data_IF_177366938160
#
_entry.id   IF_177366938160
#
_cell.length_a   1.000
_cell.length_b   1.000
_cell.length_c   1.000
_cell.angle_alpha   90.00
_cell.angle_beta   90.00
_cell.angle_gamma   90.00
#
_symmetry.space_group_name_H-M   'P 1'
#
loop_
_entity.id
_entity.type
_entity.pdbx_description
1 polymer ?
#
# COMPACT_ATOMS: atom_id res chain seq x y z
N UNK A 1 13.57 -63.80 20.87
CA UNK A 1 12.81 -64.49 20.08
C UNK A 1 12.87 -65.87 20.29
N UNK A 2 11.59 -65.99 20.44
CA UNK A 2 10.44 -67.20 20.91
C UNK A 2 9.44 -66.94 20.78
N UNK A 3 8.84 -67.61 19.55
CA UNK A 3 7.43 -67.71 19.25
C UNK A 3 6.50 -68.84 19.43
N UNK A 4 5.15 -68.42 20.52
CA UNK A 4 4.54 -69.70 20.13
C UNK A 4 3.27 -69.53 21.33
N UNK A 5 1.71 -69.15 20.77
CA UNK A 5 1.02 -69.76 20.40
C UNK A 5 0.09 -71.04 21.52
N UNK A 6 -0.95 -70.32 21.40
CA UNK A 6 -2.38 -71.53 21.84
C UNK A 6 -3.47 -71.10 21.08
N UNK A 7 -4.27 -71.71 20.60
CA UNK A 7 -5.16 -71.83 20.08
C UNK A 7 -6.54 -72.39 20.92
N UNK A 8 -7.76 -71.91 20.59
CA UNK A 8 -8.90 -73.11 20.46
C UNK A 8 -9.51 -72.92 21.79
N UNK A 9 -11.28 -72.26 22.42
CA UNK A 9 -12.01 -72.98 21.15
C UNK A 9 -13.55 -72.46 22.27
N UNK A 10 -13.96 -71.44 21.96
CA UNK A 10 -15.74 -72.24 22.16
C UNK A 10 -16.67 -71.06 21.00
N UNK A 11 -17.34 -71.61 20.55
CA UNK A 11 -18.53 -72.05 19.85
C UNK A 11 -19.78 -71.30 20.00
N UNK A 12 -20.45 -70.80 19.88
CA UNK A 12 -22.30 -70.40 18.68
C UNK A 12 -22.99 -70.07 19.35
N UNK A 13 -23.91 -68.93 18.52
CA UNK A 13 -25.06 -68.82 18.63
C UNK A 13 -25.72 -67.90 17.89
N UNK A 14 -26.02 -68.03 16.44
CA UNK A 14 -27.22 -68.22 16.25
C UNK A 14 -28.18 -67.26 16.37
N UNK A 15 -28.37 -66.29 15.61
CA UNK A 15 -29.41 -65.67 14.98
C UNK A 15 -29.17 -64.09 14.19
N UNK A 16 -29.09 -64.54 12.69
CA UNK A 16 -30.15 -65.01 11.70
C UNK A 16 -31.31 -63.65 11.53
N UNK A 17 -31.05 -62.88 10.57
CA UNK A 17 -31.84 -61.64 10.14
C UNK A 17 -31.71 -61.26 8.76
N UNK A 18 -32.56 -61.53 7.88
CA UNK A 18 -32.30 -61.81 6.71
C UNK A 18 -31.90 -60.32 6.16
N UNK A 19 -31.56 -60.78 4.59
CA UNK A 19 -31.36 -59.91 3.11
C UNK A 19 -32.25 -59.55 2.63
N UNK A 20 -32.18 -58.14 2.74
CA UNK A 20 -32.72 -57.34 1.36
C UNK A 20 -32.06 -56.43 0.98
N UNK A 21 -31.73 -56.46 -0.75
CA UNK A 21 -31.41 -55.45 -1.37
C UNK A 21 -31.91 -54.03 -1.79
N UNK A 22 -31.39 -53.04 -1.69
CA UNK A 22 -31.56 -52.12 -3.44
C UNK A 22 -31.23 -50.80 -3.34
N UNK A 23 -29.93 -51.16 -4.54
CA UNK A 23 -30.21 -49.86 -5.47
C UNK A 23 -29.30 -48.58 -5.05
N UNK A 24 -28.01 -48.50 -5.39
CA UNK A 24 -27.24 -47.19 -6.23
C UNK A 24 -28.23 -46.00 -6.90
N UNK A 25 -27.82 -44.95 -6.39
CA UNK A 25 -28.38 -43.56 -7.00
C UNK A 25 -26.96 -42.83 -6.53
N UNK A 26 -26.25 -42.27 -7.04
CA UNK A 26 -25.74 -41.04 -7.59
C UNK A 26 -26.16 -40.44 -9.57
N UNK A 27 -26.24 -39.67 -9.99
CA UNK A 27 -26.04 -38.10 -8.86
C UNK A 27 -27.30 -37.35 -9.95
N UNK A 28 -27.53 -36.22 -9.41
CA UNK A 28 -28.68 -35.12 -9.84
C UNK A 28 -27.95 -33.83 -9.58
N UNK A 29 -27.33 -32.76 -10.55
CA UNK A 29 -27.12 -32.02 -10.79
C UNK A 29 -28.29 -31.05 -10.51
N UNK A 30 -28.62 -30.14 -9.78
CA UNK A 30 -29.91 -28.87 -9.88
C UNK A 30 -29.09 -27.95 -10.26
N UNK A 31 -29.10 -27.10 -11.13
CA UNK A 31 -29.06 -25.36 -11.31
C UNK A 31 -30.66 -25.13 -11.04
N UNK A 32 -30.59 -24.40 -10.03
CA UNK A 32 -31.39 -23.57 -9.98
C UNK A 32 -30.86 -21.83 -9.73
N UNK A 33 -31.31 -21.28 -10.49
CA UNK A 33 -30.74 -19.32 -11.06
C UNK A 33 -31.89 -18.87 -10.20
N UNK A 34 -31.13 -17.50 -10.07
CA UNK A 34 -32.30 -16.02 -9.67
C UNK A 34 -31.52 -15.62 -8.04
N UNK A 35 -30.87 -14.85 -7.80
CA UNK A 35 -31.22 -13.23 -7.68
C UNK A 35 -29.92 -12.57 -6.82
N UNK A 36 -29.38 -11.76 -7.58
CA UNK A 36 -28.29 -10.80 -7.43
C UNK A 36 -28.75 -9.71 -7.39
N UNK A 37 -28.49 -9.41 -5.39
CA UNK A 37 -28.60 -7.37 -5.60
C UNK A 37 -27.31 -7.42 -6.44
N UNK A 38 -27.04 -6.36 -7.61
CA UNK A 38 -26.42 -6.12 -7.98
C UNK A 38 -26.06 -4.66 -7.07
N UNK A 39 -24.76 -4.53 -6.28
CA UNK A 39 -24.60 -3.55 -5.61
C UNK A 39 -23.72 -2.40 -7.02
N UNK A 40 -24.46 -1.23 -7.30
CA UNK A 40 -24.07 0.35 -7.71
C UNK A 40 -23.70 0.40 -7.40
N UNK A 41 -21.94 0.42 -7.30
CA UNK A 41 -21.29 1.42 -6.84
C UNK A 41 -21.17 2.52 -7.90
N UNK A 42 -21.58 3.93 -7.29
CA UNK A 42 -21.77 4.85 -8.04
C UNK A 42 -20.35 5.73 -8.50
N UNK A 43 -19.76 5.61 -9.66
CA UNK A 43 -19.35 6.68 -9.64
C UNK A 43 -19.50 7.80 -10.59
N UNK A 44 -19.50 8.76 -9.58
CA UNK A 44 -19.86 10.53 -9.78
C UNK A 44 -19.64 11.23 -8.85
N UNK A 45 -17.79 11.58 -9.29
CA UNK A 45 -17.21 13.30 -9.55
C UNK A 45 -17.87 13.96 -8.60
N UNK A 46 -16.35 14.12 -7.44
CA UNK A 46 -16.15 15.75 -7.09
C UNK A 46 -15.13 16.22 -7.71
N UNK A 47 -15.02 16.74 -8.78
CA UNK A 47 -13.74 17.18 -9.72
C UNK A 47 -13.59 18.78 -9.48
N UNK A 48 -12.92 18.86 -8.03
CA UNK A 48 -12.18 20.17 -7.20
C UNK A 48 -11.62 20.94 -8.39
N UNK A 49 -12.18 21.65 -9.42
CA UNK A 49 -12.08 22.89 -10.04
C UNK A 49 -10.58 23.90 -9.19
N UNK A 50 -9.47 23.57 -9.51
CA UNK A 50 -8.12 24.30 -9.31
C UNK A 50 -7.98 25.36 -10.35
N UNK A 51 -8.66 26.53 -10.29
CA UNK A 51 -8.19 27.62 -11.10
C UNK A 51 -7.00 28.21 -11.57
N UNK A 52 -6.68 28.28 -12.68
CA UNK A 52 -4.87 28.94 -12.63
C UNK A 52 -5.57 30.30 -13.03
N UNK A 53 -4.73 31.20 -11.88
CA UNK A 53 -4.38 32.48 -12.04
C UNK A 53 -3.45 32.92 -11.25
N UNK A 54 -2.39 33.07 -11.76
CA UNK A 54 -2.01 34.83 -11.67
C UNK A 54 -0.62 34.52 -10.33
N UNK A 55 0.57 34.56 -10.06
CA UNK A 55 1.43 35.88 -9.15
C UNK A 55 2.79 34.81 -8.95
N UNK A 56 3.43 34.98 -10.24
CA UNK A 56 5.57 34.96 -10.06
C UNK A 56 5.80 36.60 -9.47
N UNK A 57 6.54 36.20 -8.90
CA UNK A 57 7.50 37.44 -8.24
C UNK A 57 8.48 36.46 -8.40
N UNK A 58 9.60 37.14 -9.40
CA UNK A 58 11.31 37.10 -9.50
C UNK A 58 11.88 37.32 -7.93
N UNK A 59 12.68 35.96 -8.04
CA UNK A 59 14.32 36.51 -7.45
C UNK A 59 15.20 34.49 -7.56
N UNK A 60 16.21 34.80 -8.39
CA UNK A 60 17.29 35.00 -8.13
C UNK A 60 18.55 34.10 -6.88
N UNK A 61 19.18 33.19 -7.35
CA UNK A 61 19.77 33.05 -8.70
C UNK A 61 20.69 31.55 -7.93
N UNK A 62 21.14 30.97 -8.99
CA UNK A 62 22.20 29.93 -8.91
C UNK A 62 22.56 29.53 -10.45
N UNK A 63 23.74 30.04 -11.48
CA UNK A 63 23.54 29.54 -12.48
C UNK A 63 24.47 28.04 -12.34
N UNK A 64 23.69 27.39 -12.85
CA UNK A 64 24.16 25.80 -13.33
C UNK A 64 24.46 26.01 -14.45
N UNK A 65 25.64 26.03 -15.38
CA UNK A 65 26.28 26.31 -16.84
C UNK A 65 26.08 24.65 -17.38
N UNK A 66 24.72 24.55 -17.76
CA UNK A 66 24.27 23.63 -19.15
C UNK A 66 24.79 24.03 -20.02
N UNK A 67 25.41 23.22 -20.97
CA UNK A 67 25.72 22.95 -22.28
C UNK A 67 24.48 23.68 -23.14
N UNK A 68 24.66 24.67 -23.91
CA UNK A 68 24.06 25.90 -24.45
C UNK A 68 23.86 24.39 -26.10
N UNK A 69 22.68 24.12 -26.51
CA UNK A 69 22.62 23.36 -27.70
C UNK A 69 22.66 24.22 -28.76
N UNK A 70 24.21 24.39 -29.53
CA UNK A 70 24.37 24.80 -30.99
C UNK A 70 23.15 25.19 -31.75
N UNK A 71 22.06 24.66 -31.47
CA UNK A 71 20.94 24.39 -32.33
C UNK A 71 19.79 25.01 -32.32
N UNK A 72 19.53 25.65 -31.32
CA UNK A 72 18.30 27.02 -30.83
C UNK A 72 17.59 27.49 -31.93
N UNK A 73 17.40 27.85 -32.53
CA UNK A 73 16.45 28.78 -33.61
C UNK A 73 15.01 29.14 -33.67
N UNK A 74 14.66 30.87 -33.83
CA UNK A 74 13.85 30.75 -34.06
C UNK A 74 13.27 30.27 -35.17
N UNK A 75 11.61 30.39 -35.09
CA UNK A 75 10.59 29.69 -35.83
C UNK A 75 9.93 30.82 -36.19
N UNK A 76 10.31 31.31 -37.33
CA UNK A 76 9.18 31.72 -38.32
C UNK A 76 9.42 31.46 -39.99
N UNK A 77 8.71 30.70 -40.11
CA UNK A 77 8.64 30.66 -41.50
C UNK A 77 7.76 29.38 -42.46
N UNK A 78 6.18 29.63 -43.48
CA UNK A 78 5.33 29.69 -43.60
C UNK A 78 5.39 28.27 -43.98
N UNK A 79 3.93 27.63 -44.08
CA UNK A 79 3.57 26.57 -44.70
C UNK A 79 3.32 25.85 -46.17
N UNK A 80 3.45 24.91 -46.52
CA UNK A 80 3.47 24.62 -47.94
C UNK A 80 4.29 23.99 -48.82
N UNK A 81 5.31 23.54 -48.61
CA UNK A 81 5.69 22.83 -49.81
C UNK A 81 6.46 21.36 -49.47
N UNK A 82 5.71 19.88 -49.75
CA UNK A 82 5.80 18.44 -49.46
C UNK A 82 7.40 18.12 -49.74
N UNK A 83 8.22 17.82 -49.04
CA UNK A 83 9.43 17.54 -50.06
C UNK A 83 9.72 16.21 -50.16
N UNK A 84 10.60 15.62 -51.41
CA UNK A 84 10.59 14.38 -52.09
C UNK A 84 11.52 13.76 -50.96
N UNK A 85 11.20 12.88 -51.56
CA UNK A 85 12.39 11.27 -50.73
C UNK A 85 13.93 11.71 -50.45
N UNK A 86 14.70 12.52 -50.89
CA UNK A 86 16.00 12.94 -50.86
C UNK A 86 16.47 13.67 -49.55
N UNK A 87 15.61 14.28 -49.24
CA UNK A 87 16.58 15.17 -48.21
C UNK A 87 16.62 14.37 -47.01
N UNK A 88 17.78 13.64 -47.16
CA UNK A 88 18.53 12.80 -45.77
C UNK A 88 18.80 14.00 -44.54
N UNK A 89 19.20 15.37 -44.75
CA UNK A 89 19.60 16.02 -43.99
C UNK A 89 18.52 16.70 -43.17
N UNK A 90 17.17 17.02 -43.98
CA UNK A 90 15.68 17.69 -43.44
C UNK A 90 15.11 16.57 -41.97
N UNK A 91 15.00 14.63 -42.48
CA UNK A 91 15.06 13.64 -41.56
C UNK A 91 15.37 13.98 -40.94
N UNK A 92 16.96 14.09 -40.42
CA UNK A 92 18.12 14.14 -39.49
C UNK A 92 17.63 15.10 -38.45
N UNK A 93 17.03 16.28 -38.98
CA UNK A 93 16.85 17.46 -38.32
C UNK A 93 15.29 17.81 -37.50
N UNK A 94 14.67 16.84 -37.96
CA UNK A 94 13.36 16.59 -37.75
C UNK A 94 13.73 15.88 -36.04
N UNK A 95 14.18 14.76 -36.76
CA UNK A 95 14.42 13.83 -35.15
C UNK A 95 15.53 14.47 -34.26
N UNK A 96 16.24 15.02 -34.19
CA UNK A 96 16.84 16.10 -33.40
C UNK A 96 16.10 17.16 -33.01
N UNK A 97 15.10 17.35 -33.90
CA UNK A 97 14.06 19.00 -32.76
C UNK A 97 13.04 18.42 -32.45
N UNK A 98 12.58 16.58 -32.55
CA UNK A 98 11.72 16.06 -31.67
C UNK A 98 12.00 15.34 -30.37
N UNK A 99 13.52 15.25 -30.24
CA UNK A 99 14.09 14.93 -29.17
C UNK A 99 14.01 16.35 -28.35
N UNK A 100 14.56 17.45 -29.13
CA UNK A 100 14.40 18.45 -28.56
C UNK A 100 13.39 18.88 -27.94
N UNK A 101 11.90 18.70 -28.68
CA UNK A 101 10.55 19.26 -27.99
C UNK A 101 10.18 18.06 -26.73
N UNK A 102 10.36 16.63 -26.82
CA UNK A 102 10.07 15.19 -26.14
C UNK A 102 10.61 16.29 -24.92
N UNK A 103 12.22 16.09 -24.60
CA UNK A 103 13.18 16.82 -23.29
C UNK A 103 12.67 17.82 -22.89
N UNK A 104 11.76 18.86 -23.19
CA UNK A 104 11.46 19.97 -23.07
C UNK A 104 9.97 19.61 -22.31
N UNK A 105 9.29 18.46 -22.61
CA UNK A 105 8.16 17.77 -21.87
C UNK A 105 8.33 17.03 -20.67
N UNK A 106 7.26 16.42 -19.73
CA UNK A 106 7.10 15.83 -18.72
C UNK A 106 6.84 14.35 -19.16
N UNK A 107 6.44 13.90 -20.40
CA UNK A 107 5.89 12.67 -20.65
C UNK A 107 7.16 11.95 -20.63
N UNK A 108 7.51 10.98 -20.15
CA UNK A 108 8.81 9.77 -19.90
C UNK A 108 8.57 8.75 -21.34
N UNK A 109 7.44 8.56 -21.52
CA UNK A 109 7.28 7.67 -22.57
C UNK A 109 7.78 8.26 -24.47
N UNK A 110 7.22 9.48 -24.14
CA UNK A 110 7.47 10.07 -25.41
C UNK A 110 8.86 10.52 -25.54
N UNK A 111 10.15 10.66 -24.49
CA UNK A 111 11.25 11.25 -24.61
C UNK A 111 12.39 9.74 -24.81
N UNK A 112 11.83 8.44 -23.76
CA UNK A 112 11.86 7.04 -24.43
C UNK A 112 12.09 6.86 -25.41
N UNK A 113 10.78 7.09 -26.53
CA UNK A 113 10.42 6.90 -27.92
C UNK A 113 11.40 7.90 -29.04
N UNK A 114 12.02 8.58 -28.60
CA UNK A 114 12.60 9.72 -29.36
C UNK A 114 14.48 9.08 -28.96
N UNK A 115 14.31 8.92 -28.08
CA UNK A 115 15.79 8.73 -27.66
C UNK A 115 16.05 7.29 -28.41
N UNK A 116 14.98 6.05 -28.41
CA UNK A 116 15.18 5.00 -29.32
C UNK A 116 15.59 5.37 -30.81
N UNK A 117 14.77 6.12 -31.18
CA UNK A 117 14.76 6.85 -32.59
C UNK A 117 16.32 7.51 -32.87
N UNK A 118 16.28 8.38 -31.98
CA UNK A 118 17.83 8.95 -32.24
C UNK A 118 18.53 8.03 -32.30
N UNK A 119 19.02 6.95 -31.54
CA UNK A 119 20.22 6.18 -31.48
C UNK A 119 19.80 4.87 -33.14
N UNK A 120 18.43 4.78 -33.32
CA UNK A 120 18.07 3.43 -34.00
C UNK A 120 18.67 4.43 -35.51
N UNK A 121 18.60 6.08 -35.81
CA UNK A 121 19.67 6.40 -36.77
C UNK A 121 20.64 7.10 -36.48
N UNK A 122 21.47 5.99 -35.71
CA UNK A 122 22.69 6.23 -35.62
C UNK A 122 23.41 8.19 -35.79
N UNK A 123 22.51 8.79 -34.73
CA UNK A 123 22.42 10.55 -35.16
C UNK A 123 24.18 10.65 -33.90
N UNK A 124 24.83 11.83 -34.58
CA UNK A 124 26.20 11.91 -33.29
C UNK A 124 25.21 12.87 -32.52
N UNK A 125 25.74 13.05 -31.27
CA UNK A 125 25.50 13.08 -30.02
C UNK A 125 25.62 14.88 -29.66
N UNK A 126 24.81 15.88 -30.15
CA UNK A 126 25.74 17.33 -29.62
C UNK A 126 25.24 17.73 -28.75
N UNK A 127 25.09 16.59 -27.57
CA UNK A 127 24.56 17.10 -26.12
C UNK A 127 23.28 16.90 -26.20
N UNK A 128 22.21 16.93 -27.18
CA UNK A 128 20.75 16.61 -27.11
C UNK A 128 20.45 15.43 -26.47
N UNK A 129 21.15 14.29 -26.61
CA UNK A 129 20.78 13.09 -26.47
C UNK A 129 21.32 12.81 -25.55
N UNK A 130 22.31 13.11 -24.79
CA UNK A 130 23.05 13.08 -23.39
C UNK A 130 21.69 14.19 -22.33
N UNK A 131 21.37 15.20 -22.54
CA UNK A 131 20.29 15.98 -22.38
C UNK A 131 18.91 15.43 -21.89
N UNK A 132 18.28 14.55 -23.34
CA UNK A 132 17.39 13.86 -22.83
C UNK A 132 18.00 12.84 -21.90
N UNK A 133 18.64 12.17 -21.66
CA UNK A 133 18.47 10.46 -20.86
C UNK A 133 18.34 11.25 -19.49
N UNK A 134 19.68 12.69 -18.96
CA UNK A 134 19.57 13.23 -18.30
C UNK A 134 18.05 13.69 -17.44
N UNK A 135 17.37 14.13 -17.99
CA UNK A 135 15.92 14.80 -18.04
C UNK A 135 15.07 13.23 -17.76
N UNK A 136 15.32 12.17 -18.40
CA UNK A 136 14.54 11.16 -18.62
C UNK A 136 14.59 10.23 -16.89
N UNK A 137 16.37 10.37 -16.40
CA UNK A 137 16.66 9.28 -15.09
C UNK A 137 16.22 10.56 -13.92
N UNK A 138 15.64 11.87 -14.33
CA UNK A 138 14.98 12.91 -13.09
C UNK A 138 13.48 12.64 -13.22
N UNK A 139 12.74 12.54 -14.24
CA UNK A 139 11.16 11.92 -13.96
C UNK A 139 10.97 10.64 -13.87
N UNK A 140 12.26 9.48 -14.10
CA UNK A 140 11.94 8.43 -13.37
C UNK A 140 11.92 8.60 -12.03
N UNK A 141 13.06 8.92 -11.06
CA UNK A 141 13.29 9.63 -9.64
C UNK A 141 11.91 9.83 -9.15
N UNK A 142 11.70 10.86 -9.90
CA UNK A 142 10.32 11.81 -9.21
C UNK A 142 9.26 11.49 -9.25
N UNK A 143 9.02 10.19 -10.53
CA UNK A 143 7.87 9.51 -10.14
C UNK A 143 7.82 8.15 -9.46
N UNK A 144 9.39 7.61 -9.40
CA UNK A 144 9.64 6.52 -8.57
C UNK A 144 9.02 6.78 -7.14
N UNK A 145 9.51 8.23 -6.47
CA UNK A 145 9.64 8.45 -5.03
C UNK A 145 8.21 8.52 -4.78
N UNK A 146 7.34 9.63 -5.77
CA UNK A 146 5.57 9.67 -5.68
C UNK A 146 5.18 8.45 -5.41
N UNK A 147 5.25 7.22 -6.22
CA UNK A 147 4.67 6.15 -5.85
C UNK A 147 5.37 5.29 -4.96
N UNK A 148 6.61 5.64 -4.95
CA UNK A 148 6.96 4.73 -3.40
C UNK A 148 6.21 5.19 -2.15
N UNK A 149 6.14 6.58 -1.73
CA UNK A 149 5.33 7.31 -0.90
C UNK A 149 3.77 6.71 -0.98
N UNK A 150 3.54 6.70 -2.23
CA UNK A 150 2.19 6.21 -2.15
C UNK A 150 1.52 5.14 -1.95
N UNK A 151 2.22 3.81 -2.30
CA UNK A 151 2.20 2.45 -1.63
C UNK A 151 2.62 2.23 -0.52
N UNK A 152 3.42 3.41 0.41
CA UNK A 152 3.67 3.35 2.17
C UNK A 152 4.43 1.90 2.07
N UNK A 153 5.19 1.07 1.10
CA UNK A 153 5.80 -0.04 1.59
C UNK A 153 7.61 0.32 2.15
N UNK A 154 8.07 0.40 3.10
CA UNK A 154 8.92 0.92 3.98
C UNK A 154 10.25 0.52 2.89
N UNK A 155 10.53 -0.68 2.62
CA UNK A 155 11.94 -1.42 1.86
C UNK A 155 11.78 -0.78 0.31
N UNK A 156 10.71 -0.33 -0.17
CA UNK A 156 10.70 0.60 -1.59
C UNK A 156 11.26 1.97 -1.42
N UNK A 157 10.16 2.53 -0.36
CA UNK A 157 10.84 3.80 0.03
C UNK A 157 12.33 3.84 0.37
N UNK A 158 13.27 3.17 1.54
CA UNK A 158 15.10 3.13 1.52
C UNK A 158 15.60 3.08 0.11
N UNK A 159 14.66 2.06 -0.61
CA UNK A 159 15.87 1.67 -1.92
C UNK A 159 15.39 3.04 -2.27
N UNK A 160 14.51 3.62 -2.71
CA UNK A 160 13.92 5.20 -3.78
C UNK A 160 14.85 6.04 -3.20
N UNK A 161 14.85 6.20 -2.03
CA UNK A 161 15.74 7.41 -0.91
C UNK A 161 17.00 7.32 -1.66
N UNK A 162 17.13 6.50 -1.18
CA UNK A 162 18.94 6.47 -1.68
C UNK A 162 19.40 6.23 -3.00
N UNK A 163 18.66 6.03 -4.06
CA UNK A 163 19.17 6.21 -5.13
C UNK A 163 18.36 7.71 -5.50
N UNK A 164 17.51 8.47 -4.86
CA UNK A 164 17.47 9.97 -5.54
C UNK A 164 18.53 10.54 -4.48
N UNK A 165 19.46 10.61 -3.56
CA UNK A 165 20.00 10.67 -3.02
C UNK A 165 21.32 10.94 -3.29
N UNK A 166 22.18 9.59 -3.57
CA UNK A 166 22.85 9.53 -4.45
C UNK A 166 23.33 10.05 -6.07
N UNK A 167 21.90 10.76 -6.66
CA UNK A 167 21.52 11.03 -8.07
C UNK A 167 22.29 12.14 -7.95
N UNK A 168 22.81 13.44 -8.77
CA UNK A 168 23.08 14.62 -9.13
C UNK A 168 21.34 15.91 -8.78
N UNK A 169 20.49 14.85 -8.97
CA UNK A 169 19.16 15.26 -8.79
C UNK A 169 19.02 15.71 -7.16
N UNK A 170 19.52 15.06 -6.27
CA UNK A 170 19.05 14.99 -5.14
C UNK A 170 19.12 16.46 -4.13
N UNK A 171 19.38 17.78 -4.55
CA UNK A 171 18.71 19.19 -4.69
C UNK A 171 17.50 19.81 -5.16
N UNK A 172 17.27 19.25 -6.32
CA UNK A 172 16.07 19.53 -6.76
C UNK A 172 14.75 18.51 -6.46
N UNK A 173 15.16 17.01 -5.80
CA UNK A 173 14.42 16.17 -5.30
C UNK A 173 14.01 16.23 -3.95
N UNK A 174 14.88 17.39 -2.99
CA UNK A 174 14.83 17.56 -1.69
C UNK A 174 13.56 17.13 -0.96
N UNK A 175 12.13 18.42 -1.91
CA UNK A 175 11.25 18.21 -1.00
C UNK A 175 10.35 16.78 -1.01
N UNK A 176 10.43 16.04 -2.20
CA UNK A 176 10.07 14.49 -2.40
C UNK A 176 10.80 13.66 -1.35
N UNK A 177 12.32 13.91 -1.45
CA UNK A 177 13.34 12.96 -0.37
C UNK A 177 12.76 13.05 1.11
N UNK A 178 12.47 14.66 1.76
CA UNK A 178 12.00 14.73 3.01
C UNK A 178 10.58 14.49 3.17
N UNK A 179 9.70 14.56 1.89
CA UNK A 179 8.42 13.34 2.63
C UNK A 179 8.13 12.12 2.51
N UNK A 180 9.02 11.31 1.46
CA UNK A 180 9.22 9.87 1.82
C UNK A 180 10.05 9.57 3.26
N UNK A 181 11.30 10.02 3.29
CA UNK A 181 12.02 10.22 4.58
C UNK A 181 10.73 10.13 6.09
N UNK A 182 9.96 11.43 6.20
CA UNK A 182 8.91 11.40 7.21
C UNK A 182 8.10 9.89 7.16
N UNK A 183 7.62 9.67 5.59
CA UNK A 183 6.78 8.46 5.60
C UNK A 183 7.35 7.35 6.16
N UNK A 184 8.73 7.08 5.70
CA UNK A 184 9.46 5.93 6.12
C UNK A 184 9.50 5.61 8.09
N UNK A 185 10.22 6.83 8.10
CA UNK A 185 10.16 7.27 9.88
C UNK A 185 8.52 6.60 10.46
N UNK A 186 7.76 6.92 10.15
CA UNK A 186 6.04 6.75 10.52
C UNK A 186 5.93 5.03 10.18
N UNK A 187 6.54 4.66 8.87
CA UNK A 187 6.03 3.07 8.57
C UNK A 187 6.70 2.45 9.70
N UNK A 188 8.59 2.84 10.00
CA UNK A 188 9.45 2.24 11.13
C UNK A 188 8.71 2.46 12.48
N UNK A 189 7.61 3.37 12.58
CA UNK A 189 7.82 3.66 14.06
C UNK A 189 6.04 2.34 14.54
N UNK A 190 5.49 2.43 13.31
CA UNK A 190 4.36 1.60 13.76
C UNK A 190 4.53 0.27 13.35
N UNK A 191 5.72 -0.68 12.37
CA UNK A 191 6.42 -2.04 12.32
C UNK A 191 6.93 -2.22 14.27
N UNK A 192 7.20 -1.08 14.64
CA UNK A 192 7.98 -1.24 16.34
C UNK A 192 6.69 -1.72 17.31
N UNK A 193 5.92 -0.58 17.17
CA UNK A 193 4.76 -0.90 17.93
C UNK A 193 3.71 -2.41 17.61
N UNK A 194 3.51 -2.63 15.80
CA UNK A 194 3.10 -3.97 15.50
C UNK A 194 4.09 -5.43 15.82
N UNK A 195 5.00 -5.03 16.10
CA UNK A 195 6.49 -6.03 16.16
C UNK A 195 5.94 -7.45 16.77
N UNK A 196 4.94 -6.83 18.37
CA UNK A 196 4.67 -8.12 19.24
C UNK A 196 3.41 -8.58 18.81
N UNK A 197 2.42 -8.56 17.89
CA UNK A 197 1.70 -8.92 17.46
C UNK A 197 1.38 -9.54 16.05
N UNK A 198 2.56 -9.55 15.22
CA UNK A 198 3.28 -9.97 14.26
C UNK A 198 4.42 -11.18 14.37
N UNK A 199 4.95 -11.35 15.42
CA UNK A 199 5.51 -12.30 15.93
C UNK A 199 4.85 -13.17 16.81
N UNK A 200 3.21 -12.71 17.07
CA UNK A 200 2.72 -13.53 18.19
C UNK A 200 2.38 -15.12 17.59
N UNK A 201 2.38 -15.90 18.62
CA UNK A 201 1.90 -17.41 18.24
C UNK A 201 0.39 -17.80 17.35
N UNK A 202 -0.16 -18.59 16.27
CA UNK A 202 -1.51 -18.78 15.97
C UNK A 202 -2.64 -18.98 17.19
N UNK A 203 -1.76 -19.98 18.31
CA UNK A 203 -2.09 -20.24 19.17
C UNK A 203 -3.19 -19.08 20.34
N UNK A 204 -2.34 -17.98 20.31
CA UNK A 204 -2.47 -17.22 21.06
C UNK A 204 -3.69 -16.43 20.41
N UNK A 205 -3.81 -16.31 19.17
CA UNK A 205 -5.26 -15.74 18.50
C UNK A 205 -6.16 -16.87 18.86
N UNK A 206 -6.45 -17.87 18.48
CA UNK A 206 -6.72 -18.81 18.87
C UNK A 206 -7.70 -18.94 20.00
N UNK A 207 -7.20 -19.09 20.93
CA UNK A 207 -7.23 -18.86 21.83
C UNK A 207 -8.42 -17.34 22.58
N UNK A 208 -7.99 -16.56 21.91
CA UNK A 208 -8.95 -14.82 21.83
C UNK A 208 -10.24 -15.94 21.08
N UNK A 209 -9.75 -16.47 19.74
CA UNK A 209 -11.43 -16.83 19.21
C UNK A 209 -12.11 -17.72 19.91
N UNK A 210 -11.41 -18.69 20.53
CA UNK A 210 -12.16 -20.11 21.61
C UNK A 210 -13.24 -19.55 22.48
N UNK A 211 -12.59 -17.94 22.80
CA UNK A 211 -14.01 -17.42 23.76
C UNK A 211 -15.47 -17.99 23.87
N UNK A 212 -16.40 -18.28 24.41
CA UNK A 212 -17.25 -18.79 24.13
C UNK A 212 -18.44 -17.18 24.78
N UNK A 213 -17.95 -16.86 25.83
CA UNK A 213 -18.00 -16.08 26.43
C UNK A 213 -16.95 -14.87 27.34
N UNK A 214 -16.07 -13.99 26.53
CA UNK A 214 -14.73 -13.44 26.79
C UNK A 214 -15.05 -12.56 27.98
N UNK A 215 -13.93 -11.97 29.04
CA UNK A 215 -14.11 -11.51 29.82
C UNK A 215 -14.11 -10.28 29.29
N UNK A 216 -15.04 -9.46 30.31
CA UNK A 216 -14.81 -7.68 29.64
C UNK A 216 -13.80 -7.21 28.93
N UNK A 217 -13.12 -7.16 29.93
CA UNK A 217 -11.65 -6.31 29.88
C UNK A 217 -11.41 -6.96 28.44
N UNK A 218 -11.26 -8.51 28.01
CA UNK A 218 -10.71 -8.79 26.40
C UNK A 218 -11.56 -8.45 25.29
N UNK A 219 -12.80 -8.41 25.57
CA UNK A 219 -13.98 -7.73 24.77
C UNK A 219 -13.55 -6.36 24.06
N UNK A 220 -13.27 -5.66 25.02
CA UNK A 220 -13.22 -3.94 25.23
C UNK A 220 -12.29 -3.94 24.28
N UNK A 221 -10.74 -4.63 24.82
CA UNK A 221 -9.29 -4.32 23.62
C UNK A 221 -9.70 -4.71 22.66
N UNK A 222 -10.04 -5.98 22.04
CA UNK A 222 -10.33 -6.21 21.23
C UNK A 222 -11.14 -5.05 19.99
N UNK A 223 -12.64 -4.82 20.34
CA UNK A 223 -13.41 -3.83 20.01
C UNK A 223 -12.43 -2.58 19.81
N UNK A 224 -12.32 -2.40 20.97
CA UNK A 224 -11.12 -1.34 20.61
C UNK A 224 -10.14 -1.01 19.35
N UNK A 225 -9.41 -2.77 19.22
CA UNK A 225 -7.95 -2.58 18.13
C UNK A 225 -8.80 -2.52 16.78
N UNK A 226 -10.08 -3.31 16.60
CA UNK A 226 -10.69 -3.42 15.19
C UNK A 226 -11.51 -1.81 15.03
N UNK A 227 -11.67 -1.11 16.09
CA UNK A 227 -12.31 -0.04 15.85
C UNK A 227 -11.17 1.41 15.18
N UNK A 228 -9.51 0.99 15.79
CA UNK A 228 -8.71 1.22 15.06
C UNK A 228 -8.09 1.04 13.27
N UNK A 229 -8.49 -0.42 13.00
CA UNK A 229 -8.89 -0.77 11.92
C UNK A 229 -10.02 -0.58 11.53
N UNK A 230 -10.93 0.42 11.59
CA UNK A 230 -11.80 1.26 10.96
C UNK A 230 -13.25 0.87 10.68
N UNK A 231 -13.67 -0.40 11.87
CA UNK A 231 -14.82 -0.81 12.02
C UNK A 231 -15.71 -0.18 13.11
N UNK A 232 -16.75 -0.43 12.90
CA UNK A 232 -17.83 0.47 13.59
C UNK A 232 -17.97 0.31 14.86
N UNK A 233 -18.22 1.19 15.81
CA UNK A 233 -18.78 0.39 17.63
C UNK A 233 -19.68 -0.54 17.81
N UNK A 234 -21.18 0.02 17.02
CA UNK A 234 -22.02 -0.34 17.35
C UNK A 234 -22.23 -1.62 16.92
N UNK A 235 -21.15 -2.59 15.72
CA UNK A 235 -20.83 -3.99 15.40
C UNK A 235 -20.63 -4.71 16.48
N UNK A 236 -19.55 -3.95 16.96
CA UNK A 236 -18.39 -4.24 17.73
C UNK A 236 -18.76 -4.56 19.08
N UNK A 237 -19.73 -4.17 20.04
CA UNK A 237 -20.47 -4.72 21.05
C UNK A 237 -21.26 -5.97 21.09
N UNK A 238 -21.35 -6.76 19.77
CA UNK A 238 -21.73 -8.25 19.37
C UNK A 238 -20.40 -9.38 19.49
N UNK A 239 -20.24 -9.87 20.56
CA UNK A 239 -19.09 -10.75 20.97
C UNK A 239 -18.72 -11.40 19.30
N UNK A 240 -20.08 -12.43 19.02
CA UNK A 240 -20.00 -13.28 17.91
C UNK A 240 -19.85 -12.60 16.42
N UNK A 241 -19.68 -11.40 16.46
CA UNK A 241 -19.28 -10.57 15.26
C UNK A 241 -17.67 -10.04 15.59
N UNK A 242 -17.29 -9.97 16.44
CA UNK A 242 -15.36 -9.91 16.74
C UNK A 242 -15.49 -11.47 16.48
N UNK A 243 -15.94 -12.09 17.10
CA UNK A 243 -15.23 -13.42 16.91
C UNK A 243 -14.61 -13.92 15.81
N UNK A 244 -16.13 -13.84 15.01
CA UNK A 244 -16.09 -14.30 13.47
C UNK A 244 -15.04 -13.27 12.92
N UNK A 245 -14.49 -12.36 12.68
CA UNK A 245 -13.51 -11.55 12.20
C UNK A 245 -12.17 -12.21 13.00
N UNK A 246 -11.67 -12.19 14.01
CA UNK A 246 -10.54 -13.00 14.73
C UNK A 246 -10.17 -14.19 14.51
N UNK A 247 -11.30 -15.25 13.70
CA UNK A 247 -11.10 -16.25 13.20
C UNK A 247 -10.97 -16.26 11.94
N UNK A 248 -10.56 -15.28 10.98
CA UNK A 248 -10.20 -15.15 9.66
C UNK A 248 -8.98 -15.71 9.36
N UNK A 249 -8.12 -15.77 8.48
CA UNK A 249 -7.35 -16.24 8.08
C UNK A 249 -6.30 -15.54 6.41
N UNK A 250 -5.52 -15.10 6.51
CA UNK A 250 -4.89 -14.90 4.80
C UNK A 250 -5.12 -13.49 5.15
N UNK A 251 -5.69 -13.16 4.08
CA UNK A 251 -5.42 -11.86 3.87
C UNK A 251 -6.34 -10.70 4.75
N UNK A 252 -7.72 -11.62 4.59
CA UNK A 252 -8.56 -11.05 5.90
C UNK A 252 -8.19 -11.16 7.33
N UNK A 253 -7.14 -11.77 7.84
CA UNK A 253 -6.78 -12.16 9.36
C UNK A 253 -6.41 -10.50 9.85
N UNK A 254 -6.71 -10.74 11.06
CA UNK A 254 -6.43 -9.71 11.88
C UNK A 254 -4.83 -9.08 11.94
N UNK A 255 -4.29 -10.14 12.17
CA UNK A 255 -2.64 -9.85 11.51
C UNK A 255 -2.13 -9.19 10.94
N UNK A 256 -3.15 -9.25 9.64
CA UNK A 256 -2.73 -8.90 8.28
C UNK A 256 -3.62 -7.63 8.11
N UNK A 257 -4.34 -7.21 9.03
CA UNK A 257 -4.82 -6.37 9.00
C UNK A 257 -4.06 -5.29 9.91
N UNK A 258 -3.53 -5.77 10.94
CA UNK A 258 -2.75 -4.87 11.52
C UNK A 258 -1.10 -4.52 10.81
N UNK A 259 -0.51 -5.76 10.02
CA UNK A 259 0.20 -5.49 9.01
C UNK A 259 -0.20 -4.11 7.81
N UNK A 260 -1.11 -3.63 7.51
CA UNK A 260 -1.26 -2.97 6.75
C UNK A 260 -1.95 -1.68 6.95
N UNK A 261 -1.80 -1.88 8.73
CA UNK A 261 -2.53 -0.62 8.98
C UNK A 261 -1.99 0.54 8.92
N UNK A 262 -2.31 2.21 8.70
CA UNK A 262 -2.11 3.35 8.42
C UNK A 262 -2.79 4.62 9.45
N UNK A 263 -2.60 4.38 10.14
CA UNK A 263 -2.73 5.54 11.51
C UNK A 263 -3.17 6.86 11.25
N UNK A 264 -2.94 7.20 9.68
CA UNK A 264 -3.20 8.57 8.80
C UNK A 264 -4.88 8.35 8.63
N UNK A 265 -5.27 6.96 8.60
CA UNK A 265 -6.81 7.37 7.95
C UNK A 265 -7.57 6.66 9.75
N UNK A 266 -7.00 7.40 10.64
CA UNK A 266 -8.03 7.28 11.47
C UNK A 266 -8.27 8.58 12.10
N UNK A 267 -9.52 9.00 12.26
CA UNK A 267 -10.02 9.98 12.65
C UNK A 267 -9.80 10.69 14.25
N UNK A 268 -10.43 11.43 14.44
CA UNK A 268 -9.55 11.97 16.08
C UNK A 268 -10.39 11.49 17.58
N UNK A 269 -12.02 11.40 16.60
CA UNK A 269 -13.18 11.21 17.71
C UNK A 269 -12.55 9.55 18.33
N UNK A 270 -12.05 8.49 16.77
CA UNK A 270 -12.10 7.53 16.92
C UNK A 270 -11.12 7.05 18.11
N UNK A 271 -9.52 8.26 17.79
CA UNK A 271 -8.68 7.50 18.67
C UNK A 271 -9.02 7.99 20.20
N UNK A 272 -9.46 8.96 20.34
CA UNK A 272 -9.81 9.20 21.49
C UNK A 272 -11.12 8.64 22.04
N UNK A 273 -11.75 7.73 20.95
CA UNK A 273 -13.09 6.88 22.03
C UNK A 273 -12.40 5.57 22.68
N UNK A 274 -11.77 5.15 21.15
CA UNK A 274 -10.69 3.87 21.79
C UNK A 274 -9.56 4.06 22.84
N UNK A 275 -8.93 5.00 23.38
CA UNK A 275 -8.41 5.69 24.45
C UNK A 275 -9.07 5.38 25.79
N UNK A 276 -10.79 6.35 25.94
CA UNK A 276 -11.44 6.03 26.83
C UNK A 276 -11.40 4.28 27.44
N UNK A 277 -12.11 3.63 25.90
CA UNK A 277 -12.38 2.28 26.33
C UNK A 277 -10.67 0.94 26.77
N UNK A 278 -10.10 1.70 26.57
CA UNK A 278 -8.32 0.89 26.97
C UNK A 278 -7.94 1.89 28.29
N UNK A 279 -8.44 2.69 28.49
CA UNK A 279 -7.94 3.51 30.00
C UNK A 279 -8.94 2.96 31.16
N UNK A 280 -10.44 1.97 30.94
CA UNK A 280 -11.09 1.47 31.58
C UNK A 280 -10.19 0.41 32.52
N UNK A 281 -9.37 -0.52 31.28
CA UNK A 281 -8.76 -1.17 31.95
C UNK A 281 -7.59 -1.39 32.01
N UNK A 282 -6.99 -1.90 33.47
CA UNK A 282 -5.82 -2.03 33.88
C UNK A 282 -4.71 -3.03 32.97
N UNK A 283 -3.68 -2.69 32.54
CA UNK A 283 -3.17 -3.81 31.70
C UNK A 283 -2.48 -5.54 32.46
N UNK A 284 -2.62 -5.32 33.42
CA UNK A 284 -2.18 -6.47 34.51
C UNK A 284 -3.82 -7.20 34.48
N UNK A 285 -4.78 -6.08 34.79
CA UNK A 285 -6.12 -7.56 34.41
C UNK A 285 -5.77 -8.06 33.47
N UNK A 286 -5.79 -7.07 32.29
CA UNK A 286 -6.12 -7.81 30.74
C UNK A 286 -5.00 -9.04 30.51
N UNK A 287 -3.70 -8.76 31.31
CA UNK A 287 -2.35 -9.97 30.74
C UNK A 287 -3.15 -11.19 31.77
N UNK A 288 -3.51 -10.96 32.78
CA UNK A 288 -4.15 -11.96 33.67
C UNK A 288 -5.28 -12.65 32.84
N UNK A 289 -6.15 -12.11 32.60
CA UNK A 289 -6.87 -12.85 31.65
C UNK A 289 -6.79 -13.79 29.97
N UNK A 290 -6.27 -12.57 29.52
CA UNK A 290 -5.07 -12.93 28.06
C UNK A 290 -3.98 -12.39 27.60
N UNK A 291 -2.58 -13.64 27.10
CA UNK A 291 -1.65 -12.73 27.18
C UNK A 291 -2.12 -12.23 25.42
N UNK A 292 -3.04 -12.66 24.74
CA UNK A 292 -3.16 -12.20 23.52
C UNK A 292 -3.91 -10.59 23.11
N UNK A 293 -4.63 -10.68 24.37
CA UNK A 293 -5.73 -9.40 24.33
C UNK A 293 -4.18 -8.03 25.18
N UNK A 294 -3.52 -8.68 26.00
CA UNK A 294 -2.40 -7.43 26.49
C UNK A 294 -1.57 -7.27 25.44
N UNK A 295 -1.21 -7.99 24.67
CA UNK A 295 -0.21 -7.66 23.59
C UNK A 295 -1.11 -6.64 22.25
N UNK A 296 -2.71 -6.60 22.36
CA UNK A 296 -3.30 -5.79 21.70
C UNK A 296 -3.62 -4.68 22.19
N UNK A 297 -3.36 -4.53 23.77
CA UNK A 297 -4.44 -3.12 24.48
C UNK A 297 -2.76 -2.47 24.17
N UNK A 298 -1.75 -3.05 24.03
CA UNK A 298 -0.63 -2.12 24.10
C UNK A 298 -0.38 -1.78 22.84
N UNK A 299 -0.24 -2.49 21.67
CA UNK A 299 -0.58 -2.02 20.48
C UNK A 299 -1.19 -0.49 20.32
N UNK A 300 -2.85 -1.17 20.94
CA UNK A 300 -3.95 -0.08 20.59
C UNK A 300 -3.32 1.81 21.32
N UNK A 301 -3.04 0.91 21.95
CA UNK A 301 -2.37 2.36 23.03
C UNK A 301 -1.56 2.94 22.25
N UNK A 302 -0.25 2.53 21.83
CA UNK A 302 0.94 2.84 21.39
C UNK A 302 0.16 3.89 20.11
N UNK A 303 -0.41 3.46 19.39
CA UNK A 303 -1.21 3.48 18.25
C UNK A 303 -1.60 4.72 18.49
N UNK A 304 -2.69 4.67 19.68
CA UNK A 304 -3.30 6.17 20.19
C UNK A 304 -2.29 7.11 20.66
N UNK A 305 -1.27 6.85 21.37
CA UNK A 305 -0.45 7.71 21.30
C UNK A 305 0.43 8.63 20.75
N UNK A 306 0.65 7.88 19.23
CA UNK A 306 1.29 7.88 17.93
C UNK A 306 0.40 9.31 17.42
N UNK A 307 -0.93 8.44 17.33
CA UNK A 307 -1.78 9.59 16.45
C UNK A 307 -2.00 10.88 17.29
N UNK A 308 -2.34 11.05 18.40
CA UNK A 308 -2.16 12.14 19.23
C UNK A 308 -0.87 13.10 19.33
N UNK A 309 0.63 12.92 18.98
CA UNK A 309 1.82 13.31 18.78
C UNK A 309 1.92 13.39 17.13
N UNK A 310 1.45 12.69 16.45
CA UNK A 310 1.43 13.04 14.98
C UNK A 310 0.58 14.75 14.69
N UNK A 311 -0.88 14.93 15.60
CA UNK A 311 -1.98 15.78 15.54
C UNK A 311 -1.01 16.80 15.70
N UNK A 312 -0.17 16.64 17.54
CA UNK A 312 0.17 17.80 17.93
C UNK A 312 1.31 18.02 17.06
N UNK A 313 2.15 17.69 16.41
CA UNK A 313 3.26 18.24 15.50
C UNK A 313 2.70 18.77 14.75
N UNK A 314 1.81 18.75 13.29
CA UNK A 314 1.51 19.01 12.92
C UNK A 314 0.43 20.52 12.84
N UNK A 315 -0.51 20.32 14.18
CA UNK A 315 -1.17 22.03 14.49
C UNK A 315 0.43 23.12 15.00
N UNK A 316 1.51 22.53 15.70
CA UNK A 316 2.89 23.38 15.83
C UNK A 316 3.17 24.00 14.76
N UNK A 317 3.28 22.95 13.29
CA UNK A 317 3.84 23.72 12.19
C UNK A 317 2.66 24.82 11.10
N UNK A 318 1.20 24.58 11.63
CA UNK A 318 0.47 25.29 11.04
C UNK A 318 0.22 26.33 11.61
N UNK A 319 0.80 26.63 12.64
CA UNK A 319 0.88 27.72 13.75
C UNK A 319 2.18 28.88 13.47
N UNK A 320 3.16 28.14 12.74
CA UNK A 320 4.53 28.53 12.26
C UNK A 320 4.43 29.28 10.72
N UNK A 321 3.85 29.13 10.19
CA UNK A 321 4.01 29.36 9.06
C UNK A 321 2.42 30.68 8.90
#
# INVERSE_FOLDING_TARGET
>A
MGCGGSKNTNTKDATEYDDEDYDAYSPTNKTSTQNSPRRHYNNNTNYGNYNSNTGSPYRSGGTQTSPVSKYALNNNGSADEFPEANDKQGYKRRIRNDLIRATSGSKIEDIEKNIEKFEKNHMEDCGDLTRAKERLQYLKLKRDLRDAIRRSNAGVLERTIAEAENSRYAGQLRPQIEAAERKLEHLRELNKYSHDILTMDQATISEIHSYHRPPACVHDVMAASYMLLGHDESTLRDWSYLQSMAGKVGKDSLIHAVREFDSSNVDEATAKRVREILNYHDLGEVRVASNGAATFHVWASNIVDKIDKDREEENKRRQQT
#
